data_IF_200045060429
#
_entry.id   IF_200045060429
#
_cell.length_a   1.000
_cell.length_b   1.000
_cell.length_c   1.000
_cell.angle_alpha   90.00
_cell.angle_beta   90.00
_cell.angle_gamma   90.00
#
_symmetry.space_group_name_H-M   'P 1'
#
loop_
_entity.id
_entity.type
_entity.pdbx_description
1 polymer ?
#
# COMPACT_ATOMS: atom_id res chain seq x y z
N UNK A 1 -21.49 59.30 -71.73
CA UNK A 1 -20.20 59.08 -71.59
C UNK A 1 -19.65 57.24 -71.09
N UNK A 2 -18.91 56.98 -71.80
CA UNK A 2 -17.75 56.28 -71.79
C UNK A 2 -17.85 55.49 -70.41
N UNK A 3 -17.51 53.90 -70.49
CA UNK A 3 -16.73 52.82 -71.28
C UNK A 3 -17.41 51.07 -70.90
N UNK A 4 -17.59 50.46 -71.86
CA UNK A 4 -16.85 48.82 -71.82
C UNK A 4 -17.33 48.21 -70.12
N UNK A 5 -17.62 46.91 -70.62
CA UNK A 5 -16.77 45.68 -70.55
C UNK A 5 -17.94 44.24 -70.29
N UNK A 6 -17.63 43.76 -71.69
CA UNK A 6 -17.88 41.97 -70.84
C UNK A 6 -19.37 41.71 -70.27
N UNK A 7 -20.12 40.77 -71.66
CA UNK A 7 -19.75 39.16 -71.92
C UNK A 7 -20.36 38.10 -70.97
N UNK A 8 -21.51 37.68 -71.34
CA UNK A 8 -22.13 36.19 -71.43
C UNK A 8 -21.46 35.37 -70.31
N UNK A 9 -22.37 34.60 -69.80
CA UNK A 9 -22.69 33.46 -69.78
C UNK A 9 -23.98 32.61 -68.90
N UNK A 10 -24.39 31.81 -69.95
CA UNK A 10 -25.69 30.53 -69.39
C UNK A 10 -26.06 29.99 -67.88
N UNK A 11 -27.14 30.37 -68.18
CA UNK A 11 -28.15 28.85 -67.34
C UNK A 11 -27.10 28.05 -66.61
N UNK A 12 -27.36 27.95 -65.22
CA UNK A 12 -27.28 26.60 -64.18
C UNK A 12 -28.19 26.80 -62.83
N UNK A 13 -29.30 26.07 -63.22
CA UNK A 13 -29.77 26.28 -62.08
C UNK A 13 -29.38 25.01 -60.92
N UNK A 14 -29.15 25.48 -59.16
CA UNK A 14 -30.43 24.65 -58.31
C UNK A 14 -29.24 23.70 -58.51
N UNK A 15 -27.59 22.88 -58.28
CA UNK A 15 -27.59 21.56 -57.56
C UNK A 15 -26.98 21.44 -56.00
N UNK A 16 -27.64 21.78 -55.95
CA UNK A 16 -27.37 21.87 -54.13
C UNK A 16 -28.16 20.23 -53.62
N UNK A 17 -27.50 19.06 -53.86
CA UNK A 17 -28.01 18.41 -53.05
C UNK A 17 -26.10 17.24 -53.24
N UNK A 18 -25.98 16.66 -51.53
CA UNK A 18 -25.58 15.11 -51.84
C UNK A 18 -23.96 15.54 -51.32
N UNK A 19 -23.16 16.03 -50.81
CA UNK A 19 -21.43 15.95 -50.33
C UNK A 19 -21.76 15.46 -49.19
N UNK A 20 -22.80 14.94 -48.26
CA UNK A 20 -22.30 14.86 -46.69
C UNK A 20 -23.56 13.20 -46.70
N UNK A 21 -22.91 12.46 -46.78
CA UNK A 21 -22.94 10.53 -45.63
C UNK A 21 -22.14 9.87 -46.43
N UNK A 22 -21.00 9.60 -45.84
CA UNK A 22 -20.42 8.38 -46.29
C UNK A 22 -21.73 7.46 -46.31
N UNK A 23 -21.45 6.50 -47.49
CA UNK A 23 -22.29 5.49 -47.40
C UNK A 23 -22.65 4.16 -46.72
N UNK A 24 -24.27 4.47 -46.34
CA UNK A 24 -24.22 3.66 -44.68
C UNK A 24 -23.92 1.97 -45.14
N UNK A 25 -22.83 2.03 -44.02
CA UNK A 25 -22.35 0.49 -44.01
C UNK A 25 -23.10 -0.81 -43.48
N UNK A 26 -24.40 -1.37 -44.21
CA UNK A 26 -25.31 -2.11 -43.68
C UNK A 26 -24.44 -3.00 -42.45
N UNK A 27 -23.13 -3.07 -42.49
CA UNK A 27 -22.19 -4.30 -41.78
C UNK A 27 -21.49 -3.35 -41.21
N UNK A 28 -21.58 -3.34 -39.72
CA UNK A 28 -20.33 -3.00 -39.06
C UNK A 28 -18.99 -3.69 -39.47
N UNK A 29 -17.51 -2.81 -39.64
CA UNK A 29 -16.52 -3.46 -39.69
C UNK A 29 -16.66 -4.57 -38.98
N UNK A 30 -16.01 -5.29 -39.00
CA UNK A 30 -15.67 -6.57 -38.16
C UNK A 30 -14.71 -6.21 -36.88
N UNK A 31 -15.18 -6.85 -35.95
CA UNK A 31 -13.83 -6.43 -34.69
C UNK A 31 -12.75 -6.67 -35.25
N UNK A 32 -12.12 -6.69 -34.74
CA UNK A 32 -10.33 -6.91 -35.22
C UNK A 32 -9.92 -8.35 -34.42
N UNK A 33 -9.74 -9.52 -34.61
CA UNK A 33 -8.95 -10.39 -33.58
C UNK A 33 -8.14 -9.98 -32.25
N UNK A 34 -9.33 -10.33 -31.76
CA UNK A 34 -8.23 -10.38 -30.20
C UNK A 34 -6.39 -10.34 -30.04
N UNK A 35 -6.36 -9.96 -29.18
CA UNK A 35 -4.42 -9.79 -29.12
C UNK A 35 -3.91 -10.85 -28.75
N UNK A 36 -2.74 -11.47 -29.49
CA UNK A 36 -2.02 -12.35 -29.27
C UNK A 36 -1.20 -12.15 -27.95
N UNK A 37 -1.14 -13.39 -27.08
CA UNK A 37 0.18 -13.19 -25.83
C UNK A 37 0.89 -14.32 -25.12
N UNK A 38 1.94 -14.38 -24.98
CA UNK A 38 2.51 -15.39 -25.25
C UNK A 38 3.63 -14.33 -23.36
N UNK A 39 2.74 -15.10 -22.80
CA UNK A 39 3.22 -15.36 -21.33
C UNK A 39 4.39 -16.12 -20.54
N UNK A 40 5.78 -15.85 -20.05
CA UNK A 40 6.42 -16.05 -19.11
C UNK A 40 6.53 -15.83 -17.48
N UNK A 41 6.85 -16.53 -16.94
CA UNK A 41 7.32 -15.91 -15.71
C UNK A 41 8.40 -17.03 -15.23
N UNK A 42 9.23 -16.49 -14.33
CA UNK A 42 10.52 -17.46 -13.95
C UNK A 42 11.55 -16.43 -12.51
N UNK A 43 11.83 -17.40 -11.85
CA UNK A 43 12.46 -17.24 -11.12
C UNK A 43 14.18 -16.64 -11.02
N UNK A 44 14.40 -15.68 -10.49
CA UNK A 44 15.91 -15.21 -10.95
C UNK A 44 17.10 -16.24 -10.30
N UNK A 45 18.25 -16.21 -11.05
CA UNK A 45 18.92 -17.10 -10.46
C UNK A 45 19.89 -16.52 -8.95
N UNK A 46 19.91 -16.98 -8.26
CA UNK A 46 20.83 -16.50 -7.31
C UNK A 46 22.28 -17.13 -7.05
N UNK A 47 23.51 -16.30 -6.78
CA UNK A 47 24.68 -16.77 -6.09
C UNK A 47 25.08 -16.73 -4.60
N UNK A 48 24.42 -17.87 -4.12
CA UNK A 48 25.41 -17.86 -2.88
C UNK A 48 26.56 -18.98 -2.47
N UNK A 49 27.99 -18.14 -2.01
CA UNK A 49 28.60 -18.93 -1.92
C UNK A 49 29.46 -19.53 -2.85
N UNK A 50 29.24 -19.43 -4.10
CA UNK A 50 29.69 -19.53 -5.67
C UNK A 50 28.94 -20.58 -5.76
N UNK A 51 27.22 -21.18 -5.33
CA UNK A 51 26.52 -22.24 -5.48
C UNK A 51 25.45 -21.23 -6.20
N UNK A 52 25.54 -22.14 -7.74
CA UNK A 52 24.32 -20.82 -8.58
C UNK A 52 22.96 -21.92 -7.97
N UNK A 53 22.24 -20.84 -7.85
CA UNK A 53 20.20 -21.35 -7.27
C UNK A 53 19.87 -20.89 -7.70
N UNK A 54 18.56 -20.64 -7.56
CA UNK A 54 17.27 -20.08 -8.12
C UNK A 54 16.78 -18.74 -6.43
N UNK A 55 16.92 -18.02 -6.59
CA UNK A 55 15.94 -16.81 -6.09
C UNK A 55 14.47 -16.66 -5.98
N UNK A 56 14.00 -17.57 -4.75
CA UNK A 56 12.23 -18.13 -5.11
C UNK A 56 11.81 -16.56 -4.65
N UNK A 57 12.33 -15.72 -4.14
CA UNK A 57 11.60 -14.56 -3.82
C UNK A 57 11.58 -13.17 -4.54
N UNK A 58 12.54 -13.43 -6.02
CA UNK A 58 12.13 -12.34 -7.40
C UNK A 58 11.92 -13.34 -8.60
N UNK A 59 10.71 -12.87 -8.61
CA UNK A 59 9.80 -13.26 -10.05
C UNK A 59 10.15 -11.85 -10.74
N UNK A 60 10.89 -12.36 -12.34
CA UNK A 60 10.35 -11.98 -13.26
C UNK A 60 9.00 -12.32 -14.11
N UNK A 61 8.68 -11.52 -14.77
CA UNK A 61 7.49 -11.55 -15.64
C UNK A 61 7.76 -11.32 -16.60
N UNK A 62 6.97 -11.54 -18.29
CA UNK A 62 7.24 -11.30 -19.30
C UNK A 62 6.01 -11.22 -20.13
N UNK A 63 5.66 -10.45 -20.75
CA UNK A 63 4.35 -10.18 -21.94
C UNK A 63 5.03 -10.21 -23.25
N UNK A 64 4.94 -11.38 -24.09
CA UNK A 64 5.08 -11.05 -25.81
C UNK A 64 4.19 -11.55 -26.34
N UNK A 65 3.57 -9.64 -26.67
CA UNK A 65 2.41 -9.19 -27.28
C UNK A 65 2.09 -8.88 -28.33
N UNK A 66 1.13 -9.03 -29.04
CA UNK A 66 0.37 -7.97 -30.19
C UNK A 66 1.24 -6.19 -30.18
N UNK A 67 1.22 -5.97 -31.34
CA UNK A 67 1.71 -4.68 -31.54
C UNK A 67 0.19 -3.43 -31.20
N UNK A 68 -0.74 -4.14 -31.20
CA UNK A 68 -2.07 -2.94 -31.45
C UNK A 68 -2.50 -3.89 -29.84
N UNK A 69 -1.74 -3.78 -28.84
CA UNK A 69 -2.25 -4.14 -27.16
C UNK A 69 -1.50 -2.35 -26.69
N UNK A 70 -2.51 -1.71 -25.96
CA UNK A 70 -2.50 -0.59 -25.40
C UNK A 70 -2.52 -0.12 -24.00
N UNK A 71 -3.18 -1.24 -23.05
CA UNK A 71 -2.90 -1.70 -21.99
C UNK A 71 -2.42 -3.08 -21.52
N UNK A 72 -1.21 -2.64 -20.57
CA UNK A 72 -0.91 -4.02 -20.08
C UNK A 72 -1.20 -3.78 -18.60
N UNK A 73 -1.57 -5.21 -18.03
CA UNK A 73 -1.94 -5.01 -16.26
C UNK A 73 -1.48 -6.35 -15.76
N UNK A 74 -0.28 -5.97 -15.22
CA UNK A 74 0.23 -7.38 -14.04
C UNK A 74 -0.78 -7.41 -12.88
N UNK A 75 -1.20 -8.19 -12.47
CA UNK A 75 -1.78 -8.36 -10.55
C UNK A 75 -0.77 -9.59 -10.24
N UNK A 76 0.41 -9.16 -9.02
CA UNK A 76 1.12 -10.07 -8.73
C UNK A 76 0.83 -11.01 -7.68
N UNK A 77 -0.66 -10.90 -6.79
CA UNK A 77 -1.02 -11.74 -6.25
C UNK A 77 -0.59 -11.17 -4.89
N UNK A 78 0.04 -9.88 -4.62
CA UNK A 78 0.42 -9.53 -3.17
C UNK A 78 -0.36 -8.29 -3.15
N UNK A 79 -1.47 -8.20 -3.97
CA UNK A 79 -1.83 -6.41 -4.23
C UNK A 79 -1.57 -5.46 -4.49
N UNK A 80 0.22 -5.97 -5.10
CA UNK A 80 0.77 -4.80 -6.56
C UNK A 80 0.43 -5.46 -7.78
N UNK A 81 0.77 -4.16 -8.59
CA UNK A 81 0.58 -4.57 -10.05
C UNK A 81 1.69 -3.47 -10.83
N UNK A 82 1.45 -3.75 -11.67
CA UNK A 82 2.33 -3.40 -13.07
C UNK A 82 1.59 -3.30 -14.37
N UNK A 83 2.66 -1.79 -14.88
CA UNK A 83 1.92 -1.62 -16.33
C UNK A 83 2.87 -1.95 -17.62
N UNK A 84 4.19 -2.36 -17.14
CA UNK A 84 5.30 -2.96 -17.40
C UNK A 84 5.20 -3.97 -18.50
N UNK A 85 5.12 -4.60 -19.93
CA UNK A 85 5.23 -5.85 -20.43
C UNK A 85 6.42 -6.82 -19.96
N UNK A 86 7.40 -6.12 -19.51
CA UNK A 86 8.61 -6.80 -18.24
C UNK A 86 8.74 -6.20 -17.37
N UNK A 87 8.47 -6.96 -15.79
CA UNK A 87 8.78 -6.66 -14.72
C UNK A 87 9.42 -7.60 -13.91
N UNK A 88 10.24 -6.85 -12.70
CA UNK A 88 10.69 -7.93 -11.58
C UNK A 88 9.91 -7.64 -9.79
N UNK A 89 9.05 -8.43 -9.68
CA UNK A 89 8.53 -8.38 -8.81
C UNK A 89 9.22 -9.57 -7.46
N UNK A 90 9.39 -8.75 -6.50
CA UNK A 90 10.09 -9.23 -4.72
C UNK A 90 9.06 -9.30 -3.97
N UNK A 91 8.78 -10.60 -3.56
CA UNK A 91 8.56 -10.98 -2.41
C UNK A 91 8.78 -11.59 -1.36
N UNK A 92 8.77 -10.88 -0.15
CA UNK A 92 9.41 -11.02 1.03
C UNK A 92 8.92 -11.96 2.39
N UNK A 93 7.35 -12.67 1.62
CA UNK A 93 6.66 -13.60 2.58
C UNK A 93 6.82 -14.80 2.06
N UNK A 94 6.86 -16.01 3.12
CA UNK A 94 6.53 -17.55 2.14
C UNK A 94 5.14 -17.59 1.89
N UNK A 95 4.86 -18.39 0.71
CA UNK A 95 3.60 -18.19 0.26
C UNK A 95 3.20 -19.21 -1.05
N UNK A 96 2.13 -18.74 -1.73
CA UNK A 96 1.37 -19.32 -3.09
C UNK A 96 0.75 -17.94 -3.60
N UNK A 97 1.09 -16.99 -4.68
CA UNK A 97 0.70 -15.87 -4.85
C UNK A 97 0.14 -16.45 -6.16
N UNK A 98 -1.64 -15.67 -6.43
CA UNK A 98 -2.07 -15.70 -8.01
C UNK A 98 -1.65 -14.69 -8.75
N UNK A 99 -0.64 -15.21 -9.38
CA UNK A 99 -0.20 -13.84 -10.44
C UNK A 99 -1.25 -14.03 -11.70
N UNK A 100 -1.54 -12.84 -12.58
CA UNK A 100 -2.49 -12.59 -13.58
C UNK A 100 -1.93 -11.47 -14.30
N UNK A 101 -1.84 -11.23 -15.73
CA UNK A 101 -2.31 -10.62 -16.53
C UNK A 101 -3.01 -10.30 -17.64
N UNK A 102 -3.30 -8.96 -18.40
CA UNK A 102 -4.50 -8.47 -18.99
C UNK A 102 -3.64 -7.72 -19.97
N UNK A 103 -4.14 -7.78 -21.19
CA UNK A 103 -3.59 -7.19 -21.98
C UNK A 103 -4.74 -6.38 -23.20
N UNK A 104 -4.83 -5.44 -23.25
CA UNK A 104 -5.95 -4.79 -24.23
C UNK A 104 -5.58 -4.41 -25.40
N UNK A 105 -6.30 -4.75 -26.66
CA UNK A 105 -6.29 -3.95 -27.69
C UNK A 105 -7.81 -3.85 -28.42
N UNK A 106 -7.57 -3.29 -29.57
CA UNK A 106 -9.02 -2.41 -29.96
C UNK A 106 -9.88 -4.20 -30.64
N UNK A 107 -9.37 -5.36 -30.55
CA UNK A 107 -9.84 -6.40 -30.82
C UNK A 107 -10.37 -7.20 -29.86
N UNK A 108 -9.86 -6.88 -28.55
CA UNK A 108 -10.33 -7.44 -27.19
C UNK A 108 -9.13 -7.69 -26.07
N UNK A 109 -9.31 -8.63 -25.43
CA UNK A 109 -8.09 -8.79 -24.76
C UNK A 109 -7.89 -10.12 -24.47
N UNK A 110 -6.50 -10.31 -24.28
CA UNK A 110 -5.73 -11.36 -23.60
C UNK A 110 -5.62 -11.44 -22.32
N UNK A 111 -5.41 -12.19 -21.59
CA UNK A 111 -5.40 -12.72 -20.32
C UNK A 111 -4.66 -14.39 -19.88
N UNK A 112 -4.51 -14.19 -19.22
CA UNK A 112 -3.34 -15.36 -18.44
C UNK A 112 -3.31 -15.35 -16.54
N UNK A 113 -3.16 -16.76 -16.48
CA UNK A 113 -3.28 -16.67 -15.31
C UNK A 113 -2.51 -17.85 -14.01
N UNK A 114 -2.04 -17.66 -13.54
CA UNK A 114 -0.97 -18.55 -12.79
C UNK A 114 -0.56 -18.88 -11.50
N UNK A 115 0.29 -19.13 -10.64
CA UNK A 115 0.53 -19.32 -9.34
C UNK A 115 1.95 -19.34 -9.07
N UNK A 116 2.46 -18.27 -8.45
CA UNK A 116 4.00 -18.54 -7.80
C UNK A 116 4.19 -19.04 -6.42
N UNK A 117 5.11 -19.61 -5.82
CA UNK A 117 5.06 -20.39 -4.69
C UNK A 117 6.78 -20.01 -4.19
N UNK A 118 6.69 -19.06 -2.80
CA UNK A 118 7.39 -18.80 -2.60
C UNK A 118 7.90 -19.36 -1.16
N UNK A 119 9.62 -20.10 -1.88
CA UNK A 119 9.61 -20.77 -0.37
C UNK A 119 10.49 -20.30 0.83
N UNK A 120 10.92 -19.25 0.98
CA UNK A 120 11.01 -18.87 2.37
C UNK A 120 10.73 -17.27 2.52
N UNK A 121 10.70 -16.95 3.66
CA UNK A 121 10.34 -15.50 4.00
C UNK A 121 11.96 -15.32 3.82
N UNK A 122 12.10 -13.62 3.25
CA UNK A 122 13.01 -12.98 3.29
C UNK A 122 12.97 -12.22 4.53
N UNK A 123 14.47 -11.85 5.04
CA UNK A 123 15.21 -11.13 5.78
C UNK A 123 15.04 -9.92 5.34
N UNK A 124 14.08 -8.53 5.70
CA UNK A 124 14.30 -7.37 5.38
C UNK A 124 15.63 -6.84 5.33
N UNK A 125 16.48 -6.21 4.10
CA UNK A 125 17.45 -5.86 4.25
C UNK A 125 17.34 -4.57 5.05
N UNK A 126 18.47 -4.18 5.83
CA UNK A 126 17.78 -2.57 6.69
C UNK A 126 18.08 -1.17 5.74
N UNK A 127 17.28 -1.28 4.87
CA UNK A 127 17.34 -0.56 4.05
C UNK A 127 15.22 0.29 4.10
N UNK A 128 15.54 1.09 3.16
CA UNK A 128 14.19 1.89 3.48
C UNK A 128 13.06 1.87 4.32
N UNK A 129 12.04 1.57 4.40
CA UNK A 129 11.30 1.70 5.87
C UNK A 129 11.54 0.72 7.07
N UNK A 130 12.36 -0.44 6.75
CA UNK A 130 12.92 -1.12 7.67
C UNK A 130 14.06 -0.03 8.48
N UNK A 131 14.99 0.47 7.84
CA UNK A 131 16.22 1.15 8.33
C UNK A 131 15.56 2.35 9.03
N UNK A 132 14.45 3.20 8.63
CA UNK A 132 13.91 4.60 9.01
C UNK A 132 13.18 4.26 10.08
N UNK A 133 12.31 3.11 10.37
CA UNK A 133 11.51 3.04 11.68
C UNK A 133 12.64 2.01 12.50
N UNK A 134 13.58 1.00 12.44
CA UNK A 134 14.17 1.18 13.38
C UNK A 134 15.67 1.74 13.55
N UNK A 135 16.09 2.18 12.88
CA UNK A 135 17.70 2.81 12.75
C UNK A 135 18.85 1.08 12.75
N UNK A 136 18.43 0.42 12.94
CA UNK A 136 19.07 -1.16 12.30
C UNK A 136 20.25 -0.50 13.42
N UNK A 137 21.36 -1.12 12.92
CA UNK A 137 22.40 -0.67 13.79
C UNK A 137 22.86 0.58 14.95
N UNK A 138 22.12 1.54 14.43
CA UNK A 138 22.01 2.44 15.49
C UNK A 138 20.46 2.67 15.89
N UNK A 139 20.60 2.01 16.80
CA UNK A 139 18.63 1.68 17.37
C UNK A 139 18.02 2.88 17.87
N UNK A 140 16.83 3.22 16.93
CA UNK A 140 15.62 4.18 17.59
C UNK A 140 14.89 4.17 18.24
N UNK A 141 14.67 5.03 18.92
CA UNK A 141 13.09 4.87 19.75
C UNK A 141 12.23 6.35 19.15
N UNK A 142 11.00 5.42 19.17
CA UNK A 142 9.77 6.69 18.72
C UNK A 142 8.87 7.06 20.27
N UNK A 143 8.86 8.44 20.29
CA UNK A 143 7.58 8.76 21.33
C UNK A 143 6.74 9.41 20.98
N UNK A 144 5.80 9.83 21.55
CA UNK A 144 4.53 10.46 21.00
C UNK A 144 4.92 12.14 20.31
N UNK A 145 4.54 12.66 19.50
CA UNK A 145 4.95 14.36 19.06
C UNK A 145 4.01 15.09 20.20
N UNK A 146 4.53 16.16 19.83
CA UNK A 146 3.81 17.34 20.48
C UNK A 146 2.71 18.09 19.63
N UNK A 147 2.69 17.69 18.62
CA UNK A 147 1.78 18.48 17.37
C UNK A 147 0.11 18.39 17.92
N UNK A 148 -0.27 19.29 17.36
CA UNK A 148 -2.17 19.01 16.94
C UNK A 148 -1.91 17.97 16.21
N UNK A 149 -3.22 17.01 16.85
CA UNK A 149 -3.77 15.68 16.36
C UNK A 149 -2.64 14.41 16.66
N UNK A 150 -1.78 14.76 17.75
CA UNK A 150 -0.46 13.63 17.99
C UNK A 150 -1.28 12.08 17.88
N UNK A 151 -2.53 12.42 18.49
CA UNK A 151 -3.62 11.74 18.54
C UNK A 151 -4.86 12.27 17.84
N UNK A 152 -5.34 11.46 16.93
CA UNK A 152 -6.88 11.83 16.33
C UNK A 152 -7.36 10.77 15.84
N UNK A 153 -8.79 10.77 16.25
CA UNK A 153 -9.99 9.93 15.77
C UNK A 153 -10.51 10.44 14.89
N UNK A 154 -11.21 9.32 14.28
CA UNK A 154 -12.65 9.49 12.94
C UNK A 154 -12.94 7.99 12.43
N UNK A 155 -13.73 8.46 11.28
CA UNK A 155 -14.46 6.97 10.84
C UNK A 155 -13.78 6.95 10.00
N UNK A 156 -13.07 7.66 9.18
CA UNK A 156 -12.01 7.09 8.11
C UNK A 156 -10.49 7.28 8.38
N UNK A 157 -9.59 6.71 7.77
CA UNK A 157 -8.13 6.77 8.03
C UNK A 157 -7.94 8.52 7.72
N UNK A 158 -6.91 8.89 8.39
CA UNK A 158 -6.73 10.04 8.74
C UNK A 158 -7.75 11.03 9.09
N UNK A 159 -8.49 10.86 8.99
CA UNK A 159 -9.76 12.15 9.81
C UNK A 159 -9.58 12.14 11.28
N UNK A 160 -10.11 13.61 11.31
CA UNK A 160 -10.08 14.17 12.81
C UNK A 160 -11.73 14.54 13.24
N UNK A 161 -12.30 14.16 12.91
CA UNK A 161 -13.67 14.30 13.02
C UNK A 161 -13.97 14.25 14.42
N UNK A 162 -14.19 13.22 15.05
CA UNK A 162 -14.77 12.62 16.47
C UNK A 162 -13.47 13.03 17.45
N UNK A 163 -12.24 12.75 17.27
CA UNK A 163 -11.31 13.93 18.14
C UNK A 163 -9.78 13.82 17.73
N UNK A 164 -9.28 15.19 18.16
CA UNK A 164 -7.71 15.47 17.80
C UNK A 164 -7.23 16.13 19.39
N UNK A 165 -6.17 15.75 19.73
CA UNK A 165 -5.46 16.29 20.28
C UNK A 165 -5.07 17.52 20.45
N UNK A 166 -5.04 18.49 21.61
CA UNK A 166 -4.28 19.85 21.03
C UNK A 166 -2.68 19.56 21.19
N UNK A 167 -2.08 21.04 20.56
CA UNK A 167 -0.71 20.35 20.65
C UNK A 167 -0.07 20.85 22.22
N UNK A 168 0.22 19.70 22.52
CA UNK A 168 1.76 19.62 23.87
C UNK A 168 -0.14 18.93 24.62
N UNK A 169 -1.04 18.22 24.20
CA UNK A 169 -2.70 18.08 25.44
C UNK A 169 -2.20 16.76 25.63
N UNK A 170 -1.26 16.05 25.06
CA UNK A 170 -1.36 14.73 25.97
C UNK A 170 -0.93 14.80 27.66
N UNK A 171 -1.17 13.48 27.86
CA UNK A 171 -0.85 13.69 29.88
C UNK A 171 0.75 13.09 29.86
N UNK A 172 0.92 13.46 30.60
CA UNK A 172 2.62 13.32 30.65
C UNK A 172 3.36 12.04 30.76
N UNK A 173 2.33 10.87 31.48
CA UNK A 173 2.74 9.23 31.46
C UNK A 173 2.36 8.74 29.92
N UNK A 174 1.88 9.43 29.20
CA UNK A 174 2.33 9.02 27.40
C UNK A 174 3.56 10.17 26.35
N UNK A 175 3.61 11.08 27.25
CA UNK A 175 4.60 11.35 26.90
C UNK A 175 6.44 10.85 26.90
N UNK A 176 6.18 9.91 28.48
CA UNK A 176 7.69 9.59 28.59
C UNK A 176 7.64 8.52 28.23
N UNK A 177 6.60 7.26 27.51
CA UNK A 177 6.83 6.47 26.85
C UNK A 177 7.51 6.48 25.38
N UNK A 178 8.07 5.36 25.20
CA UNK A 178 8.94 4.51 24.32
C UNK A 178 9.14 3.49 23.53
N UNK A 179 8.49 3.61 22.44
CA UNK A 179 8.49 2.31 21.22
C UNK A 179 9.50 2.44 20.62
N UNK A 180 10.37 1.26 20.80
CA UNK A 180 11.41 0.72 20.05
C UNK A 180 11.08 -0.26 19.22
N UNK A 181 11.20 -0.44 17.93
CA UNK A 181 11.67 -1.55 17.03
C UNK A 181 12.57 -2.01 16.49
N UNK A 182 13.25 -3.36 16.04
CA UNK A 182 14.39 -3.94 15.90
C UNK A 182 13.95 -4.29 14.69
N UNK A 183 15.44 -4.31 14.39
CA UNK A 183 15.78 -4.95 12.45
C UNK A 183 15.37 -6.68 12.64
N UNK A 184 15.56 -7.09 14.02
CA UNK A 184 15.44 -8.27 14.05
C UNK A 184 13.98 -8.64 14.75
N UNK A 185 13.20 -7.90 14.73
CA UNK A 185 11.56 -8.19 15.07
C UNK A 185 11.08 -8.27 16.14
N UNK A 186 12.08 -7.45 17.03
CA UNK A 186 11.63 -7.52 18.49
C UNK A 186 11.11 -6.32 18.12
N UNK A 187 9.79 -5.53 19.55
CA UNK A 187 9.09 -4.71 19.62
C UNK A 187 9.18 -4.68 21.44
N UNK A 188 9.85 -3.24 21.58
CA UNK A 188 10.14 -3.16 23.51
C UNK A 188 8.77 -1.82 23.25
N UNK A 189 8.16 -1.76 24.12
CA UNK A 189 7.58 -0.70 24.65
C UNK A 189 8.04 -0.72 26.39
N UNK A 190 8.63 0.48 26.47
CA UNK A 190 9.11 1.14 28.07
C UNK A 190 8.11 2.23 28.17
N UNK A 191 6.87 1.96 29.22
CA UNK A 191 5.97 2.60 29.65
C UNK A 191 5.92 2.83 30.58
N UNK A 192 7.55 3.38 31.40
CA UNK A 192 7.91 4.19 32.41
C UNK A 192 7.05 3.67 33.86
N UNK A 193 6.21 2.38 33.64
CA UNK A 193 5.44 2.01 34.68
C UNK A 193 3.84 2.37 34.71
N UNK A 194 3.58 3.06 33.52
CA UNK A 194 2.34 3.51 33.13
C UNK A 194 1.67 3.02 32.52
N UNK A 195 0.51 3.56 32.05
CA UNK A 195 -0.12 3.13 30.27
C UNK A 195 -1.23 4.05 30.48
N UNK A 196 -1.95 4.76 29.37
CA UNK A 196 -3.28 4.60 29.13
C UNK A 196 -4.66 3.76 28.79
N UNK A 197 -5.47 3.32 29.98
CA UNK A 197 -6.16 2.68 30.29
C UNK A 197 -7.53 3.00 29.61
N UNK A 198 -8.10 2.79 28.24
CA UNK A 198 -9.00 2.99 27.88
C UNK A 198 -10.13 2.28 27.88
N UNK A 199 -10.03 1.19 28.68
CA UNK A 199 -11.12 0.54 29.19
C UNK A 199 -11.64 0.59 30.74
N UNK A 200 -10.94 1.59 31.33
CA UNK A 200 -11.41 2.49 32.89
C UNK A 200 -11.59 3.45 32.73
N UNK A 201 -12.32 4.63 31.55
CA UNK A 201 -12.10 5.73 32.18
C UNK A 201 -11.03 6.46 31.49
N UNK A 202 -9.36 5.79 30.57
CA UNK A 202 -8.75 6.65 30.20
C UNK A 202 -7.77 6.96 31.19
N UNK A 203 -7.92 6.40 31.92
CA UNK A 203 -6.87 6.38 33.27
C UNK A 203 -5.66 5.91 32.88
N UNK A 204 -4.71 6.31 34.21
CA UNK A 204 -3.44 6.03 34.08
C UNK A 204 -3.26 4.30 34.99
N UNK A 205 -3.17 3.04 34.10
CA UNK A 205 -2.82 1.73 34.96
C UNK A 205 -1.50 1.77 35.07
N UNK A 206 -1.14 1.40 36.41
CA UNK A 206 0.77 0.84 36.00
C UNK A 206 0.76 -0.44 35.71
N UNK A 207 1.66 -0.33 35.00
CA UNK A 207 2.49 -1.96 34.78
C UNK A 207 3.16 -2.21 34.19
N UNK A 208 4.02 -3.28 33.93
CA UNK A 208 5.36 -3.44 33.72
C UNK A 208 5.06 -4.61 32.18
N UNK A 209 5.62 -4.11 30.92
CA UNK A 209 5.40 -4.98 29.58
C UNK A 209 6.68 -5.09 29.17
N UNK A 210 6.49 -6.89 29.16
CA UNK A 210 7.59 -7.48 28.67
C UNK A 210 7.50 -6.87 27.31
N UNK A 211 8.82 -7.45 26.70
CA UNK A 211 9.15 -7.19 25.45
C UNK A 211 8.40 -8.35 24.96
N UNK A 212 7.76 -7.27 23.09
CA UNK A 212 7.64 -8.55 22.10
C UNK A 212 8.01 -8.11 20.67
N UNK A 213 7.01 -8.88 20.19
CA UNK A 213 7.73 -8.94 18.56
C UNK A 213 6.51 -8.12 17.65
N UNK A 214 7.20 -8.03 16.36
CA UNK A 214 6.22 -7.47 15.35
C UNK A 214 6.71 -7.97 13.95
N UNK A 215 5.53 -8.13 13.44
CA UNK A 215 6.30 -8.71 11.87
C UNK A 215 5.85 -7.17 11.05
N UNK A 216 6.95 -6.58 10.18
CA UNK A 216 6.98 -5.70 8.60
C UNK A 216 6.16 -6.25 7.51
N UNK A 217 5.55 -5.89 7.02
CA UNK A 217 4.62 -5.69 5.50
C UNK A 217 4.61 -4.92 4.53
N UNK A 218 6.16 -5.17 3.58
CA UNK A 218 5.82 -3.92 2.52
C UNK A 218 4.82 -4.02 2.09
N UNK A 219 4.59 -2.74 1.39
CA UNK A 219 3.31 -2.57 0.73
C UNK A 219 1.97 -3.46 0.56
N UNK A 220 1.79 -3.61 1.82
CA UNK A 220 0.37 -4.70 1.99
C UNK A 220 -0.43 -3.83 3.13
N UNK A 221 -0.44 -2.12 2.67
CA UNK A 221 -1.85 -1.71 3.12
C UNK A 221 -2.53 -1.03 2.45
N UNK A 222 -4.02 -0.98 2.36
CA UNK A 222 -5.05 -0.81 1.71
C UNK A 222 -4.53 -0.27 0.07
N UNK A 223 -3.41 1.16 0.38
CA UNK A 223 -3.28 2.17 -1.12
C UNK A 223 -1.64 1.51 -1.47
N UNK A 224 -1.66 0.16 -0.87
CA UNK A 224 0.45 -0.39 -1.07
C UNK A 224 1.03 0.04 -0.22
N UNK A 225 0.42 1.55 1.14
CA UNK A 225 1.51 1.44 2.07
C UNK A 225 2.16 0.45 2.85
N UNK A 226 3.25 0.12 3.64
CA UNK A 226 4.41 -0.65 4.19
C UNK A 226 3.16 -0.47 5.70
N UNK A 227 3.04 -1.89 6.39
CA UNK A 227 2.57 -1.51 7.53
C UNK A 227 3.26 -3.11 8.73
N UNK A 228 3.22 -2.42 9.71
CA UNK A 228 3.28 -3.43 10.87
C UNK A 228 2.43 -4.03 11.85
N UNK A 229 2.55 -5.21 12.37
CA UNK A 229 1.64 -5.98 13.36
C UNK A 229 2.51 -6.04 14.77
N UNK A 230 2.17 -5.46 15.47
CA UNK A 230 2.71 -5.78 16.95
C UNK A 230 1.69 -6.75 17.59
N UNK A 231 2.77 -7.81 17.74
CA UNK A 231 2.51 -9.46 18.78
C UNK A 231 1.45 -8.71 19.74
N UNK A 232 1.03 -9.68 20.37
CA UNK A 232 0.66 -9.43 21.67
C UNK A 232 1.35 -9.35 22.71
N UNK A 233 1.22 -8.19 23.73
CA UNK A 233 1.85 -7.66 24.71
C UNK A 233 1.70 -8.61 26.19
N UNK A 234 2.59 -9.08 26.74
CA UNK A 234 2.59 -9.64 27.95
C UNK A 234 3.16 -8.77 29.67
N UNK A 235 2.25 -9.02 30.38
CA UNK A 235 2.09 -8.42 31.33
C UNK A 235 2.30 -9.16 32.67
N UNK A 236 2.80 -8.59 34.08
CA UNK A 236 2.48 -9.32 35.46
C UNK A 236 1.15 -10.43 34.99
N UNK A 237 0.31 -9.55 34.76
CA UNK A 237 -1.00 -9.96 35.07
C UNK A 237 -1.82 -10.82 34.04
N UNK A 238 -1.42 -10.39 32.79
CA UNK A 238 -2.08 -11.12 31.69
C UNK A 238 -1.27 -10.72 30.40
N UNK A 239 -1.55 -11.54 29.32
CA UNK A 239 -1.11 -11.47 27.88
C UNK A 239 -2.43 -10.74 27.37
N UNK A 240 -2.41 -8.93 26.93
CA UNK A 240 -3.02 -8.03 25.94
C UNK A 240 -2.51 -7.77 24.76
N UNK A 241 -3.84 -7.53 23.96
CA UNK A 241 -3.49 -7.44 22.73
C UNK A 241 -2.44 -6.39 21.76
N UNK A 242 -1.73 -6.39 20.97
CA UNK A 242 -0.61 -6.24 20.87
C UNK A 242 -1.01 -4.44 20.53
N UNK A 243 -0.21 -3.17 20.87
CA UNK A 243 -0.97 -2.16 20.11
C UNK A 243 0.64 -1.10 20.64
N UNK A 244 0.32 0.04 20.04
CA UNK A 244 1.37 1.27 20.21
C UNK A 244 0.93 2.49 19.99
N UNK A 245 1.68 3.74 21.00
CA UNK A 245 0.52 4.45 21.71
C UNK A 245 -0.30 4.21 22.63
N UNK A 246 -1.69 3.82 21.95
CA UNK A 246 -2.65 3.99 23.03
C UNK A 246 -3.43 2.53 22.93
N UNK A 247 -4.27 1.51 24.25
CA UNK A 247 -3.96 0.01 23.96
C UNK A 247 -5.33 -0.03 23.33
N UNK A 248 -6.17 0.51 22.89
CA UNK A 248 -7.04 0.63 22.02
C UNK A 248 -7.15 0.71 20.88
N UNK A 249 -6.02 0.62 20.31
CA UNK A 249 -5.26 1.27 18.97
C UNK A 249 -4.66 -0.32 18.22
N UNK A 250 -4.68 -0.75 16.73
CA UNK A 250 -4.02 -1.55 16.32
C UNK A 250 -5.08 -3.49 16.00
N UNK A 251 -4.25 -4.41 16.16
CA UNK A 251 -2.78 -4.54 16.22
C UNK A 251 -2.20 -4.31 15.14
N UNK A 252 -2.45 -4.09 13.93
CA UNK A 252 -1.93 -3.22 12.58
C UNK A 252 -1.83 -2.31 12.04
N UNK A 253 -1.04 -1.76 12.05
CA UNK A 253 -0.38 -0.10 11.89
C UNK A 253 0.02 0.14 10.17
N UNK A 254 -0.76 0.92 9.71
CA UNK A 254 -0.26 1.53 8.30
C UNK A 254 0.54 2.13 8.39
N UNK A 255 1.87 2.57 7.91
CA UNK A 255 2.68 3.84 7.82
C UNK A 255 1.99 4.77 6.75
N UNK A 256 1.97 5.91 7.07
CA UNK A 256 1.12 7.00 6.30
C UNK A 256 2.08 7.78 6.41
N UNK A 257 2.78 8.20 6.66
CA UNK A 257 4.26 9.13 7.10
C UNK A 257 5.28 8.34 7.67
N UNK A 258 6.72 8.02 7.42
CA UNK A 258 7.94 7.93 7.98
C UNK A 258 9.17 8.28 7.47
N UNK A 259 9.77 9.11 8.12
CA UNK A 259 11.24 10.30 8.16
C UNK A 259 12.12 9.71 9.11
N UNK A 260 12.94 10.40 9.14
CA UNK A 260 14.08 10.18 10.09
C UNK A 260 13.79 10.48 11.20
N UNK A 261 13.07 11.83 11.31
CA UNK A 261 12.18 12.27 12.37
C UNK A 261 11.15 12.09 12.66
N UNK A 262 10.13 11.39 11.94
CA UNK A 262 8.44 11.76 11.98
C UNK A 262 7.98 10.14 11.45
N UNK A 263 6.89 9.41 12.42
CA UNK A 263 6.05 8.73 12.29
C UNK A 263 4.61 8.70 12.35
N UNK A 264 4.07 8.67 11.55
CA UNK A 264 2.60 8.51 11.34
C UNK A 264 1.97 7.16 10.93
N UNK A 265 1.04 6.76 12.35
CA UNK A 265 0.58 5.43 11.70
C UNK A 265 -0.80 5.81 11.84
N UNK A 266 -1.97 5.09 10.66
CA UNK A 266 -3.44 4.76 10.65
C UNK A 266 -3.51 3.64 11.50
N UNK A 267 -4.42 3.46 12.29
CA UNK A 267 -4.81 2.05 13.05
C UNK A 267 -6.46 1.87 13.35
N UNK A 268 -7.06 0.58 13.26
CA UNK A 268 -8.35 0.16 13.70
C UNK A 268 -8.11 0.49 14.78
N UNK A 269 -9.20 0.92 15.47
CA UNK A 269 -9.35 0.52 16.97
C UNK A 269 -10.04 -0.73 17.05
N UNK A 270 -9.61 -1.42 18.45
CA UNK A 270 -9.53 -2.62 19.17
C UNK A 270 -10.25 -2.36 20.32
N UNK A 271 -10.99 -3.46 20.97
CA UNK A 271 -11.70 -3.67 22.02
C UNK A 271 -10.29 -4.21 23.04
N UNK A 272 -10.26 -4.83 23.96
CA UNK A 272 -9.79 -5.32 24.81
C UNK A 272 -9.27 -6.64 24.56
N UNK A 273 -10.79 -7.32 24.32
CA UNK A 273 -10.37 -8.77 23.42
C UNK A 273 -9.49 -9.21 22.01
N UNK A 274 -9.25 -7.81 21.73
CA UNK A 274 -8.62 -7.54 20.51
C UNK A 274 -9.34 -7.98 19.25
N UNK A 275 -10.74 -7.63 19.55
CA UNK A 275 -12.31 -7.81 18.26
C UNK A 275 -12.37 -6.27 18.01
N UNK A 276 -12.29 -6.01 16.78
CA UNK A 276 -12.68 -4.68 15.97
C UNK A 276 -14.08 -4.41 16.68
N UNK A 277 -14.42 -3.01 17.29
CA UNK A 277 -15.60 -3.03 17.69
C UNK A 277 -16.41 -2.91 16.42
N UNK A 278 -17.37 -2.83 16.77
CA UNK A 278 -18.88 -2.73 15.41
C UNK A 278 -18.97 -1.20 15.52
N UNK A 279 -19.04 -0.49 14.24
CA UNK A 279 -18.98 0.80 14.07
C UNK A 279 -17.82 1.79 14.59
N UNK A 280 -16.55 1.04 14.76
CA UNK A 280 -15.51 1.84 15.59
C UNK A 280 -14.38 2.36 14.12
N UNK A 281 -13.59 3.47 14.71
CA UNK A 281 -13.11 4.40 13.69
C UNK A 281 -11.26 4.10 13.54
N UNK A 282 -10.91 5.17 13.08
CA UNK A 282 -9.23 4.64 12.70
C UNK A 282 -8.73 5.81 13.62
N UNK A 283 -7.90 5.11 14.62
CA UNK A 283 -6.67 5.90 14.84
C UNK A 283 -5.53 6.45 13.87
N UNK A 284 -5.00 8.12 14.09
CA UNK A 284 -4.12 8.26 13.63
C UNK A 284 -3.31 9.10 14.53
N UNK A 285 -1.97 8.07 14.88
CA UNK A 285 -0.72 8.52 15.63
C UNK A 285 0.97 9.21 15.30
N UNK A 286 0.78 9.72 16.01
CA UNK A 286 2.13 10.45 15.39
C UNK A 286 2.89 10.44 16.05
N UNK A 287 4.16 10.31 15.69
CA UNK A 287 5.62 10.14 16.67
C UNK A 287 6.70 11.04 16.38
N UNK A 288 7.17 11.54 17.36
CA UNK A 288 9.12 12.22 16.87
C UNK A 288 10.05 10.74 17.74
N UNK A 289 11.06 10.77 16.16
CA UNK A 289 12.18 10.11 16.64
C UNK A 289 12.78 10.50 18.10
N UNK A 290 13.47 9.56 18.39
CA UNK A 290 14.41 9.58 19.88
C UNK A 290 15.74 8.75 19.44
#
# INVERSE_FOLDING_TARGET
MNLKSTSLIAIAAVFVALTGCDPYVETSPGLSAPPSAEIAWYFLPDTVDGVVGIDSNRVVVEADVSDDVFIHLWDFGNGQVSNDPVDTMVYYVEGTYGISYQGHAPGGMAYFTDSVSIEKTLELPCEGTLSLLTGCDNPKSWKFASDAGAIAIGPEPGSTEWFASPAGGLVDFQYDDRWSLTADGEFIYNNNGGTMNPFDGYIETTMTVAPSTYTLELQAGPNGEDLFTVSGLTTEAAEICGWMGVWDSGPTYTITELTEERLVLSALQQGGDCINPVGSGYFTLIFAAE
#
